data_IF_823001689788
#
_entry.id   IF_823001689788
#
_cell.length_a   1.000
_cell.length_b   1.000
_cell.length_c   1.000
_cell.angle_alpha   90.00
_cell.angle_beta   90.00
_cell.angle_gamma   90.00
#
_symmetry.space_group_name_H-M   'P 1'
#
loop_
_entity.id
_entity.type
_entity.pdbx_description
1 polymer ?
#
# COMPACT_ATOMS: atom_id res chain seq x y z
N UNK A 1 8.33 -7.56 -19.21
CA UNK A 1 7.79 -5.98 -19.24
C UNK A 1 7.11 -6.01 -20.53
N UNK A 2 5.30 -5.62 -20.20
CA UNK A 2 4.43 -5.11 -20.96
C UNK A 2 4.28 -3.58 -20.30
N UNK A 3 4.55 -2.87 -21.30
CA UNK A 3 4.13 -1.52 -21.33
C UNK A 3 2.86 -1.44 -22.04
N UNK A 4 1.53 -0.68 -20.91
CA UNK A 4 0.21 -0.67 -21.38
C UNK A 4 -0.35 1.11 -21.24
N UNK A 5 -1.00 1.76 -22.00
CA UNK A 5 -1.13 3.08 -22.33
C UNK A 5 -2.25 3.09 -21.28
N UNK A 6 -2.42 4.74 -20.58
CA UNK A 6 -2.84 5.30 -19.65
C UNK A 6 -4.69 4.79 -19.03
N UNK A 7 -4.92 4.26 -20.47
CA UNK A 7 -6.52 4.10 -20.94
C UNK A 7 -6.63 2.98 -19.45
N UNK A 8 -5.59 2.14 -19.40
CA UNK A 8 -5.80 0.92 -19.47
C UNK A 8 -5.31 0.61 -17.79
N UNK A 9 -4.58 1.65 -17.05
CA UNK A 9 -4.50 1.44 -15.66
C UNK A 9 -5.22 1.54 -14.48
N UNK A 10 -6.50 1.85 -14.70
CA UNK A 10 -7.78 1.89 -14.33
C UNK A 10 -9.02 0.96 -14.41
N UNK A 11 -8.48 -0.25 -15.61
CA UNK A 11 -9.55 -1.31 -16.08
C UNK A 11 -9.63 -2.77 -15.15
N UNK A 12 -10.51 -3.14 -14.73
CA UNK A 12 -10.53 -4.15 -13.45
C UNK A 12 -9.93 -5.10 -14.94
N UNK A 13 -9.70 -6.24 -14.10
CA UNK A 13 -8.89 -7.44 -14.40
C UNK A 13 -7.91 -7.42 -15.58
N UNK A 14 -7.44 -6.26 -15.68
CA UNK A 14 -6.37 -5.91 -16.65
C UNK A 14 -5.15 -7.35 -16.71
N UNK A 15 -4.58 -7.79 -15.40
CA UNK A 15 -4.15 -8.81 -15.24
C UNK A 15 -4.32 -10.23 -16.16
N UNK A 16 -5.38 -10.57 -15.44
CA UNK A 16 -6.27 -11.63 -16.09
C UNK A 16 -6.21 -11.45 -18.00
N UNK A 17 -6.66 -10.38 -18.45
CA UNK A 17 -6.75 -10.48 -19.25
C UNK A 17 -5.04 -10.42 -20.54
N UNK A 18 -4.36 -9.49 -19.87
CA UNK A 18 -2.71 -9.44 -20.28
C UNK A 18 -2.26 -10.89 -19.96
N UNK A 19 -3.09 -12.03 -19.58
CA UNK A 19 -2.33 -13.24 -19.33
C UNK A 19 -3.04 -13.96 -20.40
N UNK A 20 -4.46 -13.85 -20.67
CA UNK A 20 -5.06 -14.66 -21.64
C UNK A 20 -4.99 -14.24 -23.49
N UNK A 21 -4.19 -13.29 -23.38
CA UNK A 21 -4.05 -11.97 -24.66
C UNK A 21 -2.77 -12.98 -24.80
N UNK A 22 -1.78 -12.58 -24.26
CA UNK A 22 -0.44 -12.97 -24.32
C UNK A 22 0.43 -14.57 -23.80
N UNK A 23 -0.80 -15.38 -23.42
CA UNK A 23 -0.40 -16.42 -22.90
C UNK A 23 0.89 -16.30 -21.84
N UNK A 24 0.96 -15.72 -21.01
CA UNK A 24 1.83 -15.44 -20.32
C UNK A 24 1.29 -15.24 -18.64
N UNK A 25 2.14 -15.82 -17.64
CA UNK A 25 1.49 -15.55 -16.20
C UNK A 25 1.85 -14.15 -15.88
N UNK A 26 1.05 -13.52 -15.52
CA UNK A 26 1.55 -12.45 -14.54
C UNK A 26 1.71 -12.44 -13.26
N UNK A 27 2.67 -12.04 -12.63
CA UNK A 27 3.19 -12.26 -11.34
C UNK A 27 3.02 -10.74 -10.04
N UNK A 28 2.82 -10.12 -10.92
CA UNK A 28 3.24 -8.77 -10.17
C UNK A 28 2.53 -7.82 -11.23
N UNK A 29 1.90 -7.01 -10.22
CA UNK A 29 2.06 -5.38 -11.41
C UNK A 29 2.12 -4.48 -10.80
N UNK A 30 2.96 -3.62 -11.25
CA UNK A 30 3.63 -2.57 -11.03
C UNK A 30 3.11 -1.36 -11.70
N UNK A 31 2.73 -0.22 -11.12
CA UNK A 31 1.36 0.81 -12.04
C UNK A 31 2.28 2.33 -12.02
N UNK A 32 2.75 2.75 -12.81
CA UNK A 32 3.52 4.40 -13.24
C UNK A 32 2.15 5.11 -13.38
N UNK A 33 1.97 5.83 -12.27
CA UNK A 33 0.82 6.61 -12.01
C UNK A 33 0.89 8.49 -11.63
N UNK A 34 0.42 8.72 -11.69
CA UNK A 34 -0.01 10.60 -11.73
C UNK A 34 -0.49 10.72 -10.03
N UNK A 35 0.14 11.14 -8.76
CA UNK A 35 -0.49 11.11 -7.62
C UNK A 35 -1.26 12.70 -7.67
N UNK A 36 -2.56 12.91 -7.22
CA UNK A 36 -3.21 13.92 -7.15
C UNK A 36 -3.39 14.80 -6.32
N UNK A 37 -2.96 15.65 -5.58
CA UNK A 37 -2.94 16.20 -4.41
C UNK A 37 -3.46 17.75 -4.80
N UNK A 38 -4.66 17.83 -3.51
CA UNK A 38 -4.92 19.62 -2.94
C UNK A 38 -4.10 20.32 -2.18
N UNK A 39 -3.14 19.81 -2.00
CA UNK A 39 -1.82 20.24 -1.53
C UNK A 39 -0.91 20.97 -2.48
N UNK A 40 -0.86 20.48 -3.64
CA UNK A 40 -0.20 20.93 -4.88
C UNK A 40 1.56 20.95 -4.37
N UNK A 41 2.00 19.65 -3.51
CA UNK A 41 3.40 19.77 -2.61
C UNK A 41 3.55 18.74 -3.39
N UNK A 42 5.15 18.80 -4.24
CA UNK A 42 5.65 18.04 -4.93
C UNK A 42 5.83 16.38 -4.07
N UNK A 43 5.64 15.49 -4.83
CA UNK A 43 5.45 14.00 -3.89
C UNK A 43 6.00 12.79 -5.00
N UNK A 44 7.08 11.71 -4.10
CA UNK A 44 6.86 10.41 -5.37
C UNK A 44 6.44 9.16 -4.11
N UNK A 45 5.28 8.90 -4.16
CA UNK A 45 4.43 8.47 -3.53
C UNK A 45 4.21 6.88 -3.91
N UNK A 46 4.45 5.51 -2.87
CA UNK A 46 4.00 4.55 -3.09
C UNK A 46 2.72 3.95 -2.33
N UNK A 47 2.00 3.05 -2.91
CA UNK A 47 0.50 2.78 -1.70
C UNK A 47 0.42 1.23 -2.74
N UNK A 48 -0.30 0.23 -1.83
CA UNK A 48 -1.56 -1.07 -2.52
C UNK A 48 -2.74 -0.44 -2.83
N UNK A 49 -3.40 -0.84 -3.45
CA UNK A 49 -4.92 -0.87 -4.04
C UNK A 49 -5.81 -1.36 -3.63
N UNK A 50 -6.94 -0.98 -3.53
CA UNK A 50 -8.24 -1.76 -2.74
C UNK A 50 -9.00 -0.87 -2.00
N UNK A 51 -10.33 -0.74 -1.98
CA UNK A 51 -11.66 -0.37 -1.10
C UNK A 51 -12.40 -1.27 0.00
N UNK A 52 -11.14 -1.72 1.13
CA UNK A 52 -11.53 -2.15 1.93
C UNK A 52 -12.94 -2.03 2.83
N UNK A 53 -12.98 -0.68 2.90
CA UNK A 53 -14.64 -0.43 3.45
C UNK A 53 -15.28 0.34 2.74
N UNK A 54 -16.74 0.59 2.99
CA UNK A 54 -17.38 1.47 2.40
C UNK A 54 -16.79 2.51 1.64
N UNK A 55 -16.03 3.42 2.49
CA UNK A 55 -15.76 5.06 2.17
C UNK A 55 -14.55 4.88 1.16
N UNK A 56 -13.71 4.64 0.83
CA UNK A 56 -12.96 4.46 -0.61
C UNK A 56 -12.84 6.46 -0.67
N UNK A 57 -10.76 6.11 -0.26
CA UNK A 57 -10.81 8.12 -0.50
C UNK A 57 -11.02 7.95 -1.99
N UNK A 58 -11.54 9.08 -1.73
CA UNK A 58 -12.54 9.60 -3.00
C UNK A 58 -14.18 9.25 -3.64
N UNK A 59 -14.16 9.30 -4.95
CA UNK A 59 -15.79 9.21 -5.55
C UNK A 59 -15.91 7.71 -5.64
N UNK A 60 -16.71 6.62 -5.61
CA UNK A 60 -16.65 5.42 -5.85
C UNK A 60 -16.50 5.19 -7.04
N UNK A 61 -15.39 4.69 -7.75
CA UNK A 61 -15.92 4.50 -9.27
C UNK A 61 -14.69 5.09 -9.63
N UNK A 62 -14.06 6.42 -8.62
CA UNK A 62 -12.80 6.96 -9.60
C UNK A 62 -11.76 6.13 -9.80
N UNK A 63 -10.85 6.11 -10.96
CA UNK A 63 -9.88 5.08 -10.79
C UNK A 63 -10.34 3.09 -10.44
N UNK A 64 -11.26 2.83 -10.86
CA UNK A 64 -11.99 1.27 -10.45
C UNK A 64 -12.26 1.20 -9.01
N UNK A 65 -12.09 0.00 -9.05
CA UNK A 65 -12.22 -0.73 -7.63
C UNK A 65 -13.75 -1.19 -7.41
N UNK A 66 -13.74 -1.73 -6.27
CA UNK A 66 -15.02 -2.22 -5.26
C UNK A 66 -14.93 -2.23 -4.11
N UNK A 67 -16.10 -1.05 -3.94
CA UNK A 67 -16.41 -1.49 -2.35
C UNK A 67 -16.14 -3.14 -1.81
N UNK A 68 -16.06 -2.95 -0.33
CA UNK A 68 -15.14 -4.20 -0.20
C UNK A 68 -14.08 -5.33 -0.36
N UNK A 69 -13.55 -4.61 -1.41
CA UNK A 69 -12.60 -5.49 -1.80
C UNK A 69 -11.21 -4.89 -1.74
N UNK A 70 -10.10 -5.74 -1.11
CA UNK A 70 -8.75 -5.20 -1.95
C UNK A 70 -7.81 -5.86 -2.55
N UNK A 71 -7.01 -5.19 -3.59
CA UNK A 71 -5.98 -6.35 -4.43
C UNK A 71 -4.88 -7.06 -3.50
N UNK A 72 -4.08 -8.15 -3.88
CA UNK A 72 -3.31 -8.38 -2.77
C UNK A 72 -2.22 -7.19 -3.22
N UNK A 73 -1.59 -6.76 -1.87
CA UNK A 73 0.10 -5.98 -2.35
C UNK A 73 0.99 -6.74 -2.20
N UNK A 74 1.68 -5.62 -3.42
CA UNK A 74 3.11 -5.98 -4.22
C UNK A 74 3.80 -6.82 -3.04
N UNK A 75 4.80 -7.57 -2.84
CA UNK A 75 5.59 -7.85 -2.05
C UNK A 75 7.14 -6.83 -2.11
N UNK A 76 7.03 -6.44 -3.07
CA UNK A 76 8.03 -5.42 -3.26
C UNK A 76 7.96 -3.85 -2.55
N UNK A 77 6.59 -3.73 -2.14
CA UNK A 77 6.05 -2.33 -1.28
C UNK A 77 7.07 -1.80 -0.45
N UNK A 78 7.78 -2.60 0.74
CA UNK A 78 8.87 -2.22 1.75
C UNK A 78 10.27 -1.60 0.87
N UNK A 79 10.61 -2.66 -0.20
CA UNK A 79 11.88 -2.74 -0.88
C UNK A 79 12.27 -1.11 -1.52
N UNK A 80 10.97 -1.34 -2.65
CA UNK A 80 10.96 -0.75 -3.36
C UNK A 80 10.83 0.97 -2.62
N UNK A 81 9.96 1.13 -1.62
CA UNK A 81 10.04 2.41 -0.79
C UNK A 81 11.34 2.57 -0.48
N UNK A 82 12.36 2.06 0.19
CA UNK A 82 13.61 1.89 0.47
C UNK A 82 14.67 2.24 -0.45
N UNK A 83 14.40 1.86 -1.58
CA UNK A 83 15.15 1.88 -2.79
C UNK A 83 14.96 3.52 -3.17
N UNK A 84 13.46 4.33 -3.49
CA UNK A 84 13.05 5.01 -3.59
C UNK A 84 13.99 6.45 -2.47
N UNK A 85 13.78 6.16 -1.53
CA UNK A 85 13.80 6.67 -0.27
C UNK A 85 15.96 7.15 -0.59
N UNK A 86 16.76 6.21 -1.01
CA UNK A 86 17.92 5.89 -0.92
C UNK A 86 18.42 6.93 -2.98
N UNK A 87 17.91 6.84 -3.49
CA UNK A 87 17.67 7.22 -4.89
C UNK A 87 17.42 8.56 -4.92
N UNK A 88 16.85 9.01 -4.12
CA UNK A 88 15.89 10.35 -3.99
C UNK A 88 16.85 10.91 -3.20
N UNK A 89 17.71 10.99 -2.24
CA UNK A 89 18.81 11.16 -1.47
C UNK A 89 20.15 11.31 -1.98
N UNK A 90 20.52 10.81 -3.54
CA UNK A 90 21.43 10.63 -4.11
C UNK A 90 21.72 11.27 -4.95
N UNK A 91 20.36 11.71 -5.56
CA UNK A 91 20.01 12.69 -6.61
C UNK A 91 19.33 14.23 -5.86
N UNK A 92 19.54 14.35 -5.12
CA UNK A 92 19.30 15.92 -4.30
C UNK A 92 17.62 15.85 -4.23
N UNK A 93 16.66 14.75 -4.82
CA UNK A 93 14.76 15.42 -4.98
C UNK A 93 14.69 15.05 -3.95
N UNK A 94 14.90 14.42 -2.82
CA UNK A 94 14.76 14.58 -1.74
C UNK A 94 14.45 15.89 -0.53
N UNK A 95 14.88 16.59 -1.71
CA UNK A 95 15.44 18.28 -0.69
C UNK A 95 14.00 18.66 -1.33
N UNK A 96 13.48 18.58 -2.45
CA UNK A 96 11.77 19.00 -3.45
C UNK A 96 10.75 18.21 -3.22
N UNK A 97 11.10 16.92 -3.23
CA UNK A 97 9.47 16.04 -3.44
C UNK A 97 9.77 15.22 -1.76
N UNK A 98 8.34 15.41 -1.36
CA UNK A 98 8.18 14.47 0.24
C UNK A 98 8.25 13.05 -0.85
N UNK A 99 9.13 11.93 0.43
CA UNK A 99 9.18 10.52 0.06
C UNK A 99 8.49 10.20 0.98
N UNK A 100 6.95 9.30 0.32
CA UNK A 100 6.41 8.81 1.38
C UNK A 100 5.26 7.73 0.72
N UNK A 101 4.93 6.97 2.30
CA UNK A 101 3.75 5.97 1.14
C UNK A 101 2.44 6.55 1.90
N UNK A 102 1.40 6.25 1.12
CA UNK A 102 0.10 6.03 1.54
C UNK A 102 -0.82 4.68 1.44
N UNK A 103 -1.63 4.93 2.44
CA UNK A 103 -2.57 4.02 2.64
C UNK A 103 -3.53 3.06 1.73
N UNK A 104 -3.87 2.37 1.94
CA UNK A 104 -4.90 1.78 0.25
C UNK A 104 -5.87 2.30 -0.17
N UNK A 105 -5.99 2.50 -1.39
CA UNK A 105 -6.85 3.29 -1.25
C UNK A 105 -7.42 2.74 -2.96
N UNK A 106 -8.67 3.21 -3.67
CA UNK A 106 -9.22 3.02 -4.88
C UNK A 106 -9.02 1.59 -5.81
N UNK A 107 -9.05 1.61 -7.04
CA UNK A 107 -8.69 0.40 -8.10
C UNK A 107 -8.03 0.45 -8.52
N UNK A 108 -7.63 -0.11 -9.41
CA UNK A 108 -8.63 -1.35 -9.87
C UNK A 108 -8.58 -2.89 -9.16
N UNK A 109 -10.20 -3.46 -9.51
CA UNK A 109 -9.72 -4.78 -9.06
C UNK A 109 -8.92 -6.20 -9.65
N UNK A 110 -7.73 -6.15 -9.28
CA UNK A 110 -6.88 -6.85 -9.87
C UNK A 110 -6.44 -8.62 -9.12
N UNK A 111 -6.10 -9.25 -9.62
CA UNK A 111 -6.04 -10.66 -8.99
C UNK A 111 -4.31 -11.11 -8.56
N UNK A 112 -3.87 -10.13 -9.34
CA UNK A 112 -2.11 -10.60 -8.76
C UNK A 112 -1.37 -9.02 -7.77
N UNK A 113 -0.82 -9.45 -7.47
CA UNK A 113 0.11 -8.67 -6.54
C UNK A 113 0.36 -7.41 -6.79
N UNK A 114 -0.41 -5.86 -6.47
CA UNK A 114 -0.02 -5.10 -7.12
C UNK A 114 0.26 -3.64 -6.07
N UNK A 115 0.90 -2.83 -6.92
CA UNK A 115 1.41 -1.62 -6.30
C UNK A 115 1.69 -0.39 -6.81
N UNK A 116 0.86 0.81 -6.68
CA UNK A 116 0.86 2.22 -7.65
C UNK A 116 2.45 2.74 -7.67
N UNK A 117 3.18 3.59 -8.32
CA UNK A 117 4.12 3.93 -8.12
C UNK A 117 4.02 5.78 -8.70
N UNK A 118 4.01 6.64 -7.90
CA UNK A 118 3.44 7.43 -8.55
C UNK A 118 4.06 9.16 -8.34
N UNK A 119 4.01 10.48 -9.31
CA UNK A 119 4.70 11.33 -9.37
C UNK A 119 3.45 12.19 -9.36
N UNK A 120 3.82 13.08 -8.07
CA UNK A 120 2.81 14.11 -7.34
C UNK A 120 3.25 15.51 -6.57
N UNK A 121 2.64 16.27 -6.83
CA UNK A 121 0.61 16.23 -6.66
C UNK A 121 0.33 17.10 -7.84
N UNK A 122 0.70 17.37 -9.30
CA UNK A 122 0.23 18.46 -9.50
C UNK A 122 0.59 18.47 -11.24
N UNK A 123 0.28 18.67 -12.15
CA UNK A 123 0.82 18.75 -13.57
C UNK A 123 2.64 19.66 -14.07
N UNK A 124 2.58 20.40 -12.99
CA UNK A 124 4.14 20.84 -12.85
C UNK A 124 5.50 19.53 -12.26
N UNK A 125 4.45 18.49 -11.34
CA UNK A 125 5.75 17.25 -11.17
C UNK A 125 5.86 16.45 -12.11
N UNK A 126 3.73 16.23 -12.72
CA UNK A 126 4.28 14.91 -13.93
C UNK A 126 5.47 14.78 -14.90
N UNK A 127 5.42 15.77 -15.37
CA UNK A 127 6.21 16.12 -16.67
C UNK A 127 7.81 16.10 -16.18
N UNK A 128 8.16 16.38 -14.74
CA UNK A 128 9.44 15.84 -14.05
C UNK A 128 10.02 14.80 -14.91
N UNK A 129 11.39 14.88 -15.80
CA UNK A 129 11.87 13.87 -15.99
C UNK A 129 12.69 13.38 -15.38
N UNK A 130 13.48 14.34 -14.32
CA UNK A 130 14.50 13.94 -13.27
C UNK A 130 13.60 12.65 -12.35
N UNK A 131 12.14 13.32 -11.74
CA UNK A 131 11.44 11.81 -10.93
C UNK A 131 11.57 11.05 -12.02
N UNK A 132 11.29 10.93 -13.00
CA UNK A 132 10.54 9.95 -13.84
C UNK A 132 12.02 9.00 -14.28
N UNK A 133 13.46 9.42 -14.40
CA UNK A 133 14.32 8.61 -14.21
C UNK A 133 14.92 8.04 -12.97
N UNK A 134 14.31 8.83 -12.27
CA UNK A 134 14.47 8.41 -10.63
C UNK A 134 13.82 6.78 -10.57
N UNK A 135 12.21 7.02 -10.56
CA UNK A 135 11.77 5.42 -10.84
C UNK A 135 11.78 4.72 -11.71
N UNK A 136 12.32 4.97 -13.22
CA UNK A 136 12.88 4.03 -13.89
C UNK A 136 14.08 3.47 -13.24
N UNK A 137 15.60 4.20 -12.81
CA UNK A 137 16.18 3.81 -11.71
C UNK A 137 16.00 2.85 -10.42
N UNK A 138 15.02 2.95 -9.57
CA UNK A 138 14.49 2.53 -8.74
C UNK A 138 13.61 0.94 -9.50
N UNK A 139 13.23 1.05 -10.17
CA UNK A 139 12.54 0.09 -10.88
C UNK A 139 13.39 -1.58 -11.34
N UNK A 140 14.05 -0.31 -12.12
CA UNK A 140 15.83 -1.29 -13.18
C UNK A 140 16.47 -1.96 -12.01
N UNK A 141 16.45 -1.47 -10.58
CA UNK A 141 17.73 -1.70 -9.56
C UNK A 141 16.59 -3.33 -9.01
N UNK A 142 15.19 -2.83 -8.50
CA UNK A 142 14.45 -3.89 -7.84
C UNK A 142 14.15 -4.98 -8.66
N UNK A 143 13.98 -5.31 -10.37
CA UNK A 143 13.73 -5.71 -11.45
C UNK A 143 15.00 -6.55 -11.71
N UNK A 144 16.09 -6.13 -11.22
CA UNK A 144 17.77 -7.12 -11.76
C UNK A 144 17.84 -6.36 -13.21
N UNK A 145 17.08 -5.56 -13.95
CA UNK A 145 17.17 -5.02 -15.47
C UNK A 145 18.55 -4.26 -15.73
N UNK A 146 19.23 -3.77 -14.49
CA UNK A 146 20.44 -2.75 -15.07
C UNK A 146 21.79 -3.14 -14.55
N UNK A 147 22.10 -5.07 -14.53
CA UNK A 147 23.29 -5.35 -14.23
C UNK A 147 23.67 -5.43 -12.61
N UNK A 148 22.33 -5.29 -11.85
CA UNK A 148 22.09 -5.38 -10.48
C UNK A 148 21.51 -6.48 -10.20
N UNK A 149 21.32 -7.57 -9.28
CA UNK A 149 20.59 -8.66 -8.71
C UNK A 149 19.30 -8.32 -8.57
N UNK A 150 18.51 -8.85 -8.94
CA UNK A 150 17.37 -8.52 -8.79
C UNK A 150 16.96 -8.65 -6.88
N UNK A 151 16.43 -7.58 -6.66
CA UNK A 151 15.69 -7.50 -4.59
C UNK A 151 15.03 -9.22 -4.83
N UNK A 152 15.49 -10.19 -4.33
CA UNK A 152 14.83 -11.34 -3.52
C UNK A 152 12.71 -10.93 -3.58
N UNK A 153 11.84 -11.77 -4.28
CA UNK A 153 10.82 -11.67 -4.20
C UNK A 153 10.44 -12.46 -2.77
N UNK A 154 9.48 -12.40 -2.88
CA UNK A 154 8.70 -12.83 -1.10
C UNK A 154 9.44 -14.43 -1.32
N UNK A 155 10.16 -14.97 0.07
CA UNK A 155 11.04 -15.90 0.50
C UNK A 155 9.63 -17.69 0.74
N UNK A 156 8.71 -16.96 0.95
CA UNK A 156 8.06 -18.13 1.84
C UNK A 156 7.80 -17.62 3.43
N UNK A 157 8.89 -17.22 3.73
CA UNK A 157 8.66 -16.79 5.10
C UNK A 157 8.79 -15.57 5.78
N UNK A 158 8.62 -15.04 6.92
CA UNK A 158 9.19 -13.83 6.90
C UNK A 158 7.92 -13.20 7.95
N UNK A 159 8.35 -11.91 8.69
CA UNK A 159 7.08 -10.80 9.00
C UNK A 159 6.53 -9.91 8.29
N UNK A 160 5.41 -9.81 8.35
CA UNK A 160 4.72 -8.76 7.26
C UNK A 160 3.96 -7.90 8.42
N UNK A 161 4.11 -6.57 7.77
CA UNK A 161 3.38 -5.81 8.96
C UNK A 161 1.76 -5.24 7.74
N UNK A 162 0.81 -5.71 8.55
CA UNK A 162 -0.59 -4.45 8.11
C UNK A 162 -0.40 -3.04 9.17
N UNK A 163 -0.77 -2.23 8.61
CA UNK A 163 -1.00 -0.57 8.84
C UNK A 163 -1.93 -0.05 9.64
N UNK A 164 -2.19 0.01 10.39
CA UNK A 164 -4.17 0.54 10.48
C UNK A 164 -4.18 1.71 11.16
N UNK A 165 -4.61 2.89 10.92
CA UNK A 165 -4.71 4.25 10.88
C UNK A 165 -4.45 5.20 10.16
N UNK A 166 -4.01 6.52 10.65
CA UNK A 166 -3.45 7.55 9.71
C UNK A 166 -4.24 7.89 8.86
N UNK A 167 -4.07 9.15 8.10
CA UNK A 167 -4.26 9.53 7.09
C UNK A 167 -3.88 9.37 5.90
N UNK A 168 -4.18 9.65 4.77
CA UNK A 168 -4.24 9.35 3.30
C UNK A 168 -2.27 8.97 3.46
N UNK A 169 -1.45 9.80 3.56
CA UNK A 169 0.34 9.43 3.66
C UNK A 169 0.56 8.81 4.59
N UNK A 170 -0.29 8.35 5.85
CA UNK A 170 0.36 7.21 7.04
C UNK A 170 1.59 7.42 7.21
N UNK A 171 1.84 8.80 8.39
CA UNK A 171 3.15 9.11 8.32
C UNK A 171 4.14 8.45 9.48
N UNK A 172 3.04 7.72 10.54
CA UNK A 172 3.75 6.94 11.61
C UNK A 172 3.82 5.58 10.77
N UNK A 173 3.43 4.88 10.14
CA UNK A 173 3.55 3.31 9.60
C UNK A 173 4.86 3.66 8.16
N UNK A 174 5.22 4.91 7.69
CA UNK A 174 6.24 5.49 6.88
C UNK A 174 7.30 5.54 8.08
N UNK A 175 7.07 6.33 8.54
CA UNK A 175 8.51 6.03 9.75
C UNK A 175 8.65 5.11 10.49
N UNK A 176 8.15 3.77 10.65
CA UNK A 176 8.20 2.82 10.94
C UNK A 176 8.84 1.67 9.49
N UNK A 177 8.43 2.17 8.80
CA UNK A 177 9.12 1.21 7.32
C UNK A 177 10.31 2.00 7.29
N UNK A 178 10.75 2.90 7.51
CA UNK A 178 12.01 3.69 7.07
C UNK A 178 13.57 2.99 8.03
N UNK A 179 12.97 2.74 9.18
CA UNK A 179 13.64 1.90 10.29
C UNK A 179 13.58 0.59 10.42
N UNK A 180 12.94 -0.27 9.63
CA UNK A 180 13.27 -1.69 10.12
C UNK A 180 12.94 -2.42 8.53
N UNK A 181 13.13 -3.91 8.78
CA UNK A 181 13.74 -4.37 7.80
C UNK A 181 12.72 -6.15 7.85
N UNK A 182 10.95 -5.76 7.61
CA UNK A 182 10.23 -6.60 7.50
C UNK A 182 9.26 -6.12 6.18
N UNK A 183 8.78 -7.18 5.58
CA UNK A 183 7.32 -7.39 4.54
C UNK A 183 6.42 -6.24 5.18
N UNK A 184 5.49 -5.47 3.91
CA UNK A 184 4.78 -4.53 4.66
C UNK A 184 3.63 -5.11 3.22
N UNK A 185 2.03 -5.35 3.90
CA UNK A 185 0.95 -5.71 3.36
C UNK A 185 0.23 -4.12 2.72
N UNK A 186 -0.82 -4.32 3.45
CA UNK A 186 -1.68 -3.29 3.39
C UNK A 186 -1.82 -2.08 4.72
N UNK A 187 -1.99 -0.91 4.56
CA UNK A 187 -2.10 0.26 5.32
C UNK A 187 -3.62 0.68 4.79
N UNK A 188 -4.25 0.79 6.15
CA UNK A 188 -5.50 1.01 5.96
C UNK A 188 -5.89 2.28 6.90
N UNK A 189 -6.23 3.20 6.24
CA UNK A 189 -6.27 4.48 6.89
C UNK A 189 -7.83 4.33 8.12
N UNK A 190 -7.65 5.35 8.97
CA UNK A 190 -8.54 5.19 9.82
C UNK A 190 -10.56 5.45 9.30
N UNK A 191 -10.25 6.25 8.11
CA UNK A 191 -11.63 6.45 7.74
C UNK A 191 -11.95 5.31 7.15
N UNK A 192 -11.33 4.12 6.62
CA UNK A 192 -11.76 2.93 6.15
C UNK A 192 -12.38 2.22 6.80
N UNK A 193 -11.86 2.03 8.34
CA UNK A 193 -12.76 1.58 8.96
C UNK A 193 -13.57 2.54 9.95
N UNK A 194 -15.17 1.75 9.23
CA UNK A 194 -16.13 2.56 9.81
C UNK A 194 -16.41 2.04 10.95
N UNK A 195 -16.49 3.00 11.96
CA UNK A 195 -17.31 2.25 13.35
C UNK A 195 -18.39 2.83 13.43
N UNK A 196 -19.64 2.06 14.30
CA UNK A 196 -20.38 2.34 14.35
C UNK A 196 -20.52 2.08 16.01
N UNK A 197 -20.86 2.53 17.31
CA UNK A 197 -21.23 2.66 18.72
C UNK A 197 -22.57 2.37 18.63
N UNK A 198 -23.06 1.79 19.05
CA UNK A 198 -24.74 1.90 19.57
C UNK A 198 -24.72 2.26 20.48
N UNK A 199 -24.18 1.80 21.92
CA UNK A 199 -24.09 2.16 23.30
C UNK A 199 -22.46 1.67 23.62
N UNK A 200 -22.37 2.96 24.93
CA UNK A 200 -21.21 2.41 25.65
C UNK A 200 -20.88 1.33 26.19
N UNK A 201 -19.84 0.31 25.63
CA UNK A 201 -19.44 -0.91 26.11
C UNK A 201 -19.66 -2.04 25.82
N UNK A 202 -20.25 -1.72 24.27
CA UNK A 202 -20.62 -2.76 23.35
C UNK A 202 -19.42 -3.24 22.36
N UNK A 203 -19.64 -4.20 21.77
CA UNK A 203 -18.49 -4.08 20.51
C UNK A 203 -19.44 -2.91 19.16
N UNK A 204 -18.71 -2.32 19.10
CA UNK A 204 -19.01 -1.70 17.87
C UNK A 204 -19.65 -2.47 16.33
N UNK A 205 -20.39 -1.98 16.22
CA UNK A 205 -20.93 -2.31 14.66
C UNK A 205 -20.36 -1.93 13.60
N UNK A 206 -20.60 -1.66 12.37
CA UNK A 206 -20.10 -1.01 10.93
C UNK A 206 -19.28 -2.19 10.38
N UNK A 207 -18.39 -1.23 9.00
CA UNK A 207 -17.62 -2.13 8.31
C UNK A 207 -16.05 -2.46 8.51
N UNK A 208 -15.90 -1.95 9.85
CA UNK A 208 -14.44 -1.73 10.52
C UNK A 208 -13.86 -3.77 10.48
N UNK A 209 -14.52 -4.39 10.97
CA UNK A 209 -14.56 -5.78 10.65
C UNK A 209 -13.96 -6.34 9.56
N UNK A 210 -15.12 -6.05 8.20
CA UNK A 210 -14.94 -6.54 6.74
C UNK A 210 -13.39 -5.82 6.43
N UNK A 211 -13.47 -4.48 6.86
CA UNK A 211 -12.22 -3.80 6.08
C UNK A 211 -10.90 -4.84 6.45
N UNK A 212 -10.61 -4.74 7.51
CA UNK A 212 -9.54 -5.38 8.32
C UNK A 212 -9.57 -6.95 8.07
N UNK A 213 -10.52 -8.04 7.92
CA UNK A 213 -10.22 -9.14 7.51
C UNK A 213 -10.18 -9.15 5.45
N UNK A 214 -10.69 -8.18 4.80
CA UNK A 214 -10.04 -8.70 3.51
C UNK A 214 -8.75 -8.02 3.51
N UNK A 215 -8.25 -6.93 4.20
CA UNK A 215 -6.72 -6.60 4.15
C UNK A 215 -5.79 -7.68 4.36
N UNK A 216 -6.39 -8.72 6.06
CA UNK A 216 -5.83 -9.57 5.94
C UNK A 216 -5.85 -10.80 5.07
N UNK A 217 -6.76 -10.90 4.68
CA UNK A 217 -6.97 -11.97 3.80
C UNK A 217 -6.09 -11.96 2.17
N UNK A 218 -6.00 -10.58 1.66
CA UNK A 218 -5.53 -10.22 0.47
C UNK A 218 -3.60 -9.96 0.77
N UNK A 219 -3.28 -9.26 1.97
CA UNK A 219 -2.14 -9.73 2.74
C UNK A 219 -1.44 -11.48 2.93
N UNK A 220 -2.41 -12.27 3.33
CA UNK A 220 -2.28 -13.59 3.19
C UNK A 220 -1.93 -13.93 1.47
N UNK A 221 -2.21 -13.78 1.22
CA UNK A 221 -2.35 -14.03 -0.18
C UNK A 221 -1.41 -13.47 -1.50
N UNK A 222 -0.71 -12.44 -0.91
CA UNK A 222 0.49 -11.77 -1.59
C UNK A 222 1.88 -12.09 -0.86
N UNK A 223 1.38 -13.04 0.78
CA UNK A 223 2.81 -13.17 1.44
C UNK A 223 2.37 -14.98 2.08
N UNK A 224 2.59 -15.63 1.67
CA UNK A 224 1.81 -16.96 1.79
C UNK A 224 3.33 -17.68 2.71
N UNK A 225 2.76 -18.09 4.05
CA UNK A 225 3.71 -18.73 5.06
C UNK A 225 4.25 -17.35 6.00
N UNK A 226 3.84 -16.12 5.76
CA UNK A 226 4.39 -14.97 6.15
C UNK A 226 3.72 -15.09 7.62
N UNK A 227 4.33 -14.47 8.41
CA UNK A 227 4.00 -13.92 10.12
C UNK A 227 3.56 -12.87 10.09
N UNK A 228 1.95 -12.41 10.18
CA UNK A 228 1.39 -11.27 10.05
C UNK A 228 1.49 -10.41 11.17
N UNK A 229 1.97 -9.43 11.22
CA UNK A 229 1.68 -9.11 12.75
C UNK A 229 0.90 -7.40 12.43
N UNK A 230 -0.13 -6.51 13.30
CA UNK A 230 -0.67 -5.30 12.81
C UNK A 230 0.33 -4.51 13.85
N UNK A 231 0.34 -3.09 13.09
CA UNK A 231 0.97 -1.88 13.71
C UNK A 231 -0.21 -0.94 13.60
N UNK A 232 -0.91 -0.45 14.77
CA UNK A 232 -1.36 0.71 15.29
C UNK A 232 -1.07 2.08 15.03
N UNK A 233 -1.38 3.11 14.24
CA UNK A 233 -0.92 4.43 14.59
C UNK A 233 -2.53 4.72 15.88
N UNK A 234 -1.93 4.36 16.98
CA UNK A 234 -2.73 4.96 18.21
C UNK A 234 -3.64 5.85 18.34
N UNK A 235 -2.74 6.86 17.97
CA UNK A 235 -3.59 8.30 17.40
C UNK A 235 -4.61 8.70 16.54
N UNK A 236 -4.95 7.85 15.81
CA UNK A 236 -5.94 7.84 15.18
C UNK A 236 -7.66 7.45 15.45
N UNK A 237 -7.23 6.66 16.99
CA UNK A 237 -8.12 5.88 17.37
C UNK A 237 -8.78 6.58 18.33
N UNK A 238 -9.69 6.13 18.91
CA UNK A 238 -10.61 6.47 20.54
C UNK A 238 -9.97 5.55 21.25
N UNK A 239 -10.05 5.26 22.30
CA UNK A 239 -9.81 3.87 23.46
C UNK A 239 -10.46 2.79 22.95
N UNK A 240 -12.16 2.96 22.75
CA UNK A 240 -12.16 1.45 22.77
C UNK A 240 -11.96 1.40 21.28
N UNK A 241 -12.07 1.98 20.15
CA UNK A 241 -11.55 1.46 18.57
C UNK A 241 -10.44 1.19 18.47
N UNK A 242 -9.44 1.52 19.24
CA UNK A 242 -8.15 0.63 19.74
C UNK A 242 -8.08 -0.51 20.14
N UNK A 243 -9.64 -0.68 21.07
CA UNK A 243 -9.33 -1.95 21.79
C UNK A 243 -10.08 -3.19 21.26
N UNK A 244 -11.07 -2.64 20.27
CA UNK A 244 -11.66 -3.54 18.80
C UNK A 244 -11.20 -4.08 18.43
N UNK A 245 -10.24 -2.95 17.51
CA UNK A 245 -9.20 -3.64 16.50
C UNK A 245 -8.46 -4.55 17.20
N UNK A 246 -7.72 -4.58 18.39
CA UNK A 246 -6.43 -5.41 19.25
C UNK A 246 -7.40 -6.65 19.42
N UNK A 247 -8.58 -6.57 19.87
CA UNK A 247 -9.15 -7.87 20.23
C UNK A 247 -9.58 -8.49 18.95
N UNK A 248 -9.96 -8.09 17.69
CA UNK A 248 -10.33 -8.69 16.64
C UNK A 248 -9.11 -8.99 16.01
N UNK A 249 -7.91 -8.75 15.96
CA UNK A 249 -6.87 -9.05 14.98
C UNK A 249 -6.20 -10.34 16.26
N UNK A 250 -6.71 -10.17 17.36
CA UNK A 250 -5.98 -11.46 18.49
C UNK A 250 -7.04 -12.91 17.86
N UNK A 251 -8.29 -12.15 17.18
CA UNK A 251 -9.12 -13.60 16.96
C UNK A 251 -8.66 -13.89 15.72
N UNK A 252 -7.84 -13.29 15.34
CA UNK A 252 -7.38 -13.42 13.70
C UNK A 252 -5.99 -14.31 13.70
N UNK A 253 -5.17 -14.72 14.81
CA UNK A 253 -4.01 -14.63 15.26
C UNK A 253 -2.74 -13.94 14.99
N UNK A 254 -3.53 -12.21 15.17
CA UNK A 254 -2.58 -11.38 14.46
C UNK A 254 -2.02 -10.44 15.89
N UNK A 255 -0.80 -10.54 16.44
CA UNK A 255 -0.35 -9.90 16.97
C UNK A 255 -0.45 -8.17 17.23
N UNK A 256 -0.17 -7.54 18.03
CA UNK A 256 -0.42 -5.97 17.69
C UNK A 256 0.80 -5.33 18.28
N UNK A 257 1.81 -4.81 17.10
CA UNK A 257 2.88 -4.23 17.58
C UNK A 257 3.34 -2.69 17.75
N UNK A 258 3.98 -1.96 18.67
CA UNK A 258 3.76 -0.83 18.76
C UNK A 258 4.94 -0.14 18.14
N UNK A 259 5.07 0.38 17.61
CA UNK A 259 6.54 1.31 16.61
C UNK A 259 7.59 1.19 17.93
N UNK A 260 7.67 1.53 19.43
CA UNK A 260 8.81 1.43 20.28
C UNK A 260 9.30 0.09 20.41
N UNK A 261 7.88 -1.38 20.01
CA UNK A 261 8.65 -2.97 20.26
C UNK A 261 9.29 -3.05 19.04
N UNK A 262 9.47 -2.26 18.12
CA UNK A 262 9.75 -2.79 16.58
C UNK A 262 11.22 -2.27 16.53
N UNK A 263 12.00 -1.19 17.73
CA UNK A 263 13.15 -0.52 17.35
C UNK A 263 13.79 -1.72 18.28
N UNK A 264 14.89 -2.10 18.13
CA UNK A 264 15.25 -3.58 18.67
C UNK A 264 16.63 -2.51 18.99
#
# INVERSE_FOLDING_TARGET
MLLIDDLHIFADQIDTIHELELNVQVTEVLVLSRHVSKSGLPSLTLHPIGCPGETPLGEPGFAGGKKGLAVPPSPRFASLFILLLEAAQSSNLSEEFDITVETTHHGPVLSRPTLYLEIGSSENQWSRQDASLLWAEVISNSLGMADSDPHEGWPGYGEVMIGFGGGHYAPRHTSVMKKNQFWVGHLIANYALEFELEEEGTIPSGQWKHSIEEAVRTTRVAFPGGTIFGHLDRKSFKGWQRNAIIDFLSTLDIEVRRGKDMFG
#
